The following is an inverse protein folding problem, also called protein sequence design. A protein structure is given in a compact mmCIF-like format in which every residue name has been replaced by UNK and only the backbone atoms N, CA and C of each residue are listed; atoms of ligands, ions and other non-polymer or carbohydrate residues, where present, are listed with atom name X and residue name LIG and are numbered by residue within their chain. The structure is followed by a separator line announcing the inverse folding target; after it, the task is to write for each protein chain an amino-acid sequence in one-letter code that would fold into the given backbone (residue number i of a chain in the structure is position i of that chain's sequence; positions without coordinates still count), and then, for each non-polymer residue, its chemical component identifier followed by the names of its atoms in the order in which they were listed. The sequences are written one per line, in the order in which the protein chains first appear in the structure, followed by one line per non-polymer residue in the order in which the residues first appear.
data_IF_310550140569
#
_entry.id   IF_310550140569
#
_cell.length_a   1.000
_cell.length_b   1.000
_cell.length_c   1.000
_cell.angle_alpha   90.00
_cell.angle_beta   90.00
_cell.angle_gamma   90.00
#
_symmetry.space_group_name_H-M   'P 1'
#
loop_
_entity.id
_entity.type
_entity.pdbx_description
1 polymer ?
#
# COMPACT_ATOMS: atom_id res chain seq x y z
N UNK A 1 6.69 -2.11 24.29
CA UNK A 1 6.46 -1.83 22.71
C UNK A 1 6.54 -3.50 22.16
N UNK A 2 5.15 -3.85 21.65
CA UNK A 2 4.50 -5.03 21.74
C UNK A 2 5.36 -5.58 19.89
N UNK A 3 6.12 -6.48 19.61
CA UNK A 3 6.83 -7.21 19.03
C UNK A 3 5.93 -7.30 17.34
N UNK A 4 5.74 -6.18 16.66
CA UNK A 4 4.70 -6.44 15.21
C UNK A 4 6.19 -5.94 14.22
N UNK A 5 7.32 -6.31 14.48
CA UNK A 5 8.72 -6.53 13.86
C UNK A 5 8.12 -7.46 13.00
N UNK A 6 8.36 -7.42 11.44
CA UNK A 6 8.34 -8.73 10.20
C UNK A 6 10.01 -9.26 10.41
N UNK A 7 10.29 -10.24 10.60
CA UNK A 7 11.96 -11.31 10.26
C UNK A 7 11.12 -12.30 9.42
N UNK A 8 12.52 -12.09 8.60
CA UNK A 8 12.59 -12.96 7.45
C UNK A 8 14.23 -12.98 7.10
N UNK A 9 14.42 -14.96 7.48
CA UNK A 9 15.90 -14.98 7.23
C UNK A 9 16.86 -14.48 8.55
N UNK A 10 17.71 -13.88 8.01
CA UNK A 10 18.64 -12.90 8.57
C UNK A 10 17.89 -11.28 8.65
N UNK A 11 16.80 -10.86 8.40
CA UNK A 11 16.84 -9.48 8.53
C UNK A 11 15.84 -9.20 9.68
N UNK A 12 15.47 -8.44 10.53
CA UNK A 12 14.05 -7.69 10.95
C UNK A 12 13.81 -6.12 10.81
N UNK A 13 12.60 -5.53 10.10
CA UNK A 13 12.32 -4.72 9.72
C UNK A 13 10.85 -4.53 9.83
N UNK A 14 10.69 -2.72 10.37
CA UNK A 14 9.51 -2.31 10.52
C UNK A 14 9.26 -1.49 9.37
N UNK A 15 9.05 -1.85 7.83
CA UNK A 15 8.99 -1.02 6.31
C UNK A 15 7.17 -1.00 6.54
N UNK A 16 6.42 0.15 7.04
CA UNK A 16 5.30 0.49 6.58
C UNK A 16 5.16 1.46 6.07
N UNK A 17 4.18 1.06 4.54
CA UNK A 17 3.67 1.81 3.77
C UNK A 17 2.20 2.53 3.14
N UNK A 18 2.03 3.70 3.21
CA UNK A 18 0.58 4.04 2.70
C UNK A 18 0.74 4.75 1.42
N UNK A 19 -0.11 3.95 0.99
CA UNK A 19 -0.21 3.90 -0.69
C UNK A 19 -1.98 4.14 -0.62
N UNK A 20 -1.88 5.19 -1.67
CA UNK A 20 -3.00 5.83 -2.20
C UNK A 20 -2.97 5.38 -3.95
N UNK A 21 -4.29 4.51 -3.90
CA UNK A 21 -5.19 4.70 -5.60
C UNK A 21 -6.21 5.37 -5.96
N UNK A 22 -6.08 5.79 -7.04
CA UNK A 22 -7.42 7.03 -7.37
C UNK A 22 -7.83 6.07 -8.65
N UNK A 23 -9.50 6.05 -8.79
CA UNK A 23 -9.95 5.85 -10.08
C UNK A 23 -9.39 6.68 -11.43
N UNK A 24 -10.00 6.03 -12.56
CA UNK A 24 -9.20 6.69 -13.73
C UNK A 24 -10.18 7.66 -13.58
N UNK A 25 -9.69 9.49 -14.43
CA UNK A 25 -10.37 9.93 -14.29
C UNK A 25 -11.28 10.60 -13.05
N UNK A 26 -10.88 10.65 -11.63
CA UNK A 26 -11.51 10.89 -10.08
C UNK A 26 -12.87 10.61 -10.60
N UNK A 27 -13.39 9.61 -11.03
CA UNK A 27 -14.91 9.36 -11.32
C UNK A 27 -15.17 9.00 -9.98
N UNK A 28 -16.24 9.08 -9.57
CA UNK A 28 -16.67 8.36 -8.22
C UNK A 28 -17.78 7.24 -8.70
N UNK A 29 -16.57 6.49 -8.78
CA UNK A 29 -17.44 4.84 -9.38
C UNK A 29 -17.27 3.68 -7.97
N UNK A 30 -16.63 4.30 -7.04
CA UNK A 30 -17.14 2.95 -5.50
C UNK A 30 -17.79 3.21 -5.49
N UNK A 31 -18.79 2.14 -4.84
CA UNK A 31 -19.84 2.22 -4.02
C UNK A 31 -19.41 1.38 -2.49
N UNK A 32 -20.00 1.02 -1.87
CA UNK A 32 -19.39 0.55 -0.64
C UNK A 32 -19.55 -0.93 -0.87
N UNK A 33 -20.32 -2.08 -1.56
CA UNK A 33 -20.07 -3.40 -2.14
C UNK A 33 -18.65 -3.01 -2.95
N UNK A 34 -18.32 -2.43 -3.42
CA UNK A 34 -17.20 -2.27 -4.12
C UNK A 34 -15.86 -2.43 -3.44
N UNK A 35 -16.01 -1.52 -2.58
CA UNK A 35 -15.00 -0.92 -1.26
C UNK A 35 -14.85 -2.38 -0.51
N UNK A 36 -15.55 -3.17 0.06
CA UNK A 36 -15.59 -3.98 1.05
C UNK A 36 -14.87 -5.06 -0.32
N UNK A 37 -15.23 -5.40 -1.08
CA UNK A 37 -14.95 -6.31 -2.10
C UNK A 37 -13.42 -6.06 -2.42
N UNK A 38 -12.74 -4.67 -2.86
CA UNK A 38 -11.75 -4.37 -3.06
C UNK A 38 -10.77 -4.55 -1.75
N UNK A 39 -11.36 -4.68 -0.48
CA UNK A 39 -10.63 -4.53 0.79
C UNK A 39 -10.15 -6.01 0.80
N UNK A 40 -11.03 -7.37 0.35
CA UNK A 40 -10.73 -8.78 0.24
C UNK A 40 -9.70 -8.98 -0.63
N UNK A 41 -9.74 -7.97 -1.73
CA UNK A 41 -9.17 -8.28 -3.01
C UNK A 41 -7.68 -8.14 -2.43
N UNK A 42 -7.70 -6.82 -2.30
CA UNK A 42 -6.06 -6.03 -1.50
C UNK A 42 -5.53 -7.16 -0.60
N UNK A 43 -6.21 -7.10 0.46
CA UNK A 43 -5.64 -8.53 1.58
C UNK A 43 -5.36 -9.59 0.79
N UNK A 44 -6.21 -10.54 -0.06
CA UNK A 44 -5.60 -11.51 -0.67
C UNK A 44 -4.02 -11.36 -1.21
N UNK A 45 -4.19 -10.67 -2.01
CA UNK A 45 -2.96 -9.87 -2.73
C UNK A 45 -1.54 -10.16 -1.83
N UNK A 46 -1.89 -8.74 -1.01
CA UNK A 46 -0.59 -8.62 -0.35
C UNK A 46 -0.47 -9.89 0.55
N UNK A 47 -1.18 -10.76 1.03
CA UNK A 47 -1.03 -11.80 1.82
C UNK A 47 -0.06 -12.90 0.59
N UNK A 48 0.25 -12.93 -0.95
CA UNK A 48 0.63 -13.55 -1.82
C UNK A 48 1.65 -13.11 -2.01
N UNK A 49 2.19 -11.81 -1.06
CA UNK A 49 3.86 -11.00 -1.49
C UNK A 49 4.33 -10.76 -0.34
N UNK A 50 3.69 -11.83 0.37
CA UNK A 50 4.10 -11.69 1.82
C UNK A 50 4.28 -10.84 2.40
N UNK A 51 2.90 -9.55 2.32
CA UNK A 51 2.79 -8.48 2.85
C UNK A 51 1.43 -8.83 3.95
N UNK A 52 1.40 -7.93 5.04
CA UNK A 52 0.91 -7.57 5.69
C UNK A 52 -0.16 -6.38 5.80
N UNK A 53 -1.34 -6.72 5.24
CA UNK A 53 -2.61 -5.67 5.45
C UNK A 53 -3.05 -5.22 6.86
N UNK A 54 -2.17 -3.50 7.02
CA UNK A 54 -2.38 -3.23 8.48
C UNK A 54 -3.94 -2.17 8.82
N UNK A 55 -4.10 -1.70 7.27
CA UNK A 55 -5.62 -0.91 7.12
C UNK A 55 -5.98 -0.97 6.06
N UNK A 56 -6.72 -0.43 5.64
CA UNK A 56 -7.61 -0.31 4.21
C UNK A 56 -9.22 0.23 4.66
N UNK A 57 -9.10 1.97 3.42
CA UNK A 57 -9.85 2.69 4.00
C UNK A 57 -10.57 2.94 2.20
N UNK A 58 -11.43 3.43 1.70
CA UNK A 58 -12.13 3.88 0.41
C UNK A 58 -12.97 5.06 0.44
N UNK A 59 -12.96 6.10 -0.41
CA UNK A 59 -13.79 7.06 -0.65
C UNK A 59 -14.47 6.33 -2.16
N UNK A 60 -15.36 8.06 -2.65
CA UNK A 60 -16.22 7.24 -3.85
C UNK A 60 -15.18 7.13 -4.84
N UNK A 61 -13.73 8.02 -5.19
CA UNK A 61 -12.83 8.06 -6.22
C UNK A 61 -11.62 7.05 -6.11
N UNK A 62 -11.39 7.25 -4.81
CA UNK A 62 -10.10 6.23 -4.27
C UNK A 62 -9.27 5.77 -2.91
N UNK A 63 -8.82 5.03 -3.07
CA UNK A 63 -8.43 4.33 -1.71
C UNK A 63 -7.53 4.20 -1.16
N UNK A 64 -7.04 3.81 0.22
CA UNK A 64 -5.54 4.78 0.94
C UNK A 64 -5.22 2.81 1.73
N UNK A 65 -4.43 2.72 1.53
CA UNK A 65 -3.79 1.22 1.98
C UNK A 65 -2.47 1.71 2.93
N UNK A 66 -2.93 1.27 4.64
CA UNK A 66 -1.77 0.77 5.19
C UNK A 66 -1.19 -0.95 5.00
N UNK A 67 0.16 -0.81 4.61
CA UNK A 67 0.81 -2.00 5.01
C UNK A 67 2.23 -2.35 5.02
N UNK A 68 2.89 -3.37 5.75
CA UNK A 68 3.78 -3.50 5.77
C UNK A 68 4.62 -5.01 4.93
N UNK A 69 5.69 -4.37 4.76
CA UNK A 69 6.77 -5.23 3.18
C UNK A 69 7.41 -5.65 4.21
N UNK A 70 8.72 -6.32 3.45
CA UNK A 70 9.66 -6.94 3.87
C UNK A 70 10.81 -6.34 3.10
N UNK A 71 11.98 -5.61 2.86
CA UNK A 71 12.71 -5.21 2.15
C UNK A 71 12.97 -5.69 0.93
N UNK A 72 13.21 -6.71 0.47
CA UNK A 72 13.11 -7.28 -0.44
C UNK A 72 12.20 -7.57 -1.61
N UNK A 73 11.08 -6.94 -1.47
CA UNK A 73 9.67 -6.49 -1.81
C UNK A 73 9.88 -4.98 -2.95
N UNK A 74 9.82 -4.94 -4.24
CA UNK A 74 10.03 -3.80 -5.12
C UNK A 74 8.51 -3.75 -5.48
N UNK A 75 8.18 -2.22 -4.59
CA UNK A 75 7.01 -1.76 -4.37
C UNK A 75 6.47 -1.35 -5.57
N UNK A 76 7.18 -1.23 -6.39
CA UNK A 76 6.51 -0.33 -7.59
C UNK A 76 6.18 -1.66 -8.94
N UNK A 77 6.78 -3.16 -8.61
CA UNK A 77 6.24 -4.09 -9.12
C UNK A 77 4.72 -4.88 -8.57
N UNK A 78 5.18 -4.67 -6.81
CA UNK A 78 3.73 -4.93 -5.99
C UNK A 78 3.00 -3.90 -6.21
N UNK A 79 2.71 -2.48 -6.73
CA UNK A 79 1.66 -1.81 -6.59
C UNK A 79 1.24 -1.73 -7.92
N UNK A 80 1.83 -2.58 -8.92
CA UNK A 80 1.53 -2.72 -10.58
C UNK A 80 0.33 -3.81 -10.66
N UNK A 81 0.94 -4.80 -10.09
CA UNK A 81 0.16 -6.13 -9.66
C UNK A 81 -1.24 -6.03 -8.98
N UNK A 82 -1.34 -5.34 -7.57
CA UNK A 82 -2.47 -4.66 -7.25
C UNK A 82 -3.84 -3.70 -8.19
N UNK A 83 -3.02 -2.54 -8.52
CA UNK A 83 -3.88 -2.56 -9.91
C UNK A 83 -4.35 -3.07 -10.76
N UNK A 84 -3.60 -3.96 -11.36
CA UNK A 84 -3.57 -4.45 -12.82
C UNK A 84 -4.94 -6.18 -11.74
N UNK A 85 -4.35 -6.88 -11.22
CA UNK A 85 -5.50 -7.59 -10.76
C UNK A 85 -6.78 -7.16 -10.19
N UNK A 86 -6.86 -6.28 -8.76
CA UNK A 86 -8.32 -5.41 -8.37
C UNK A 86 -8.76 -4.70 -9.97
N UNK A 87 -8.29 -4.18 -10.78
CA UNK A 87 -9.22 -3.99 -12.13
C UNK A 87 -9.58 -4.71 -12.76
N UNK A 88 -9.18 -5.93 -12.82
CA UNK A 88 -9.88 -7.25 -13.97
C UNK A 88 -10.81 -7.42 -13.12
N UNK A 89 -10.88 -8.20 -11.37
CA UNK A 89 -11.52 -8.13 -10.85
C UNK A 89 -13.32 -7.53 -10.61
N UNK A 90 -12.41 -6.20 -10.62
CA UNK A 90 -13.67 -5.41 -10.24
C UNK A 90 -14.46 -4.98 -11.59
N UNK A 91 -14.14 -5.06 -12.87
CA UNK A 91 -14.76 -5.09 -14.01
C UNK A 91 -15.47 -6.18 -14.38
N UNK A 92 -14.69 -7.35 -13.78
CA UNK A 92 -15.87 -8.55 -14.04
C UNK A 92 -16.74 -8.28 -13.38
N UNK A 93 -16.94 -8.26 -11.96
CA UNK A 93 -17.89 -8.62 -10.87
C UNK A 93 -18.93 -7.39 -10.82
N UNK A 94 -18.68 -6.13 -11.27
CA UNK A 94 -19.39 -5.08 -11.26
C UNK A 94 -19.56 -4.20 -12.99
N UNK A 95 -19.49 -5.11 -14.08
CA UNK A 95 -19.31 -4.48 -15.16
C UNK A 95 -20.32 -3.51 -15.65
N UNK A 96 -21.89 -3.59 -15.24
CA UNK A 96 -23.00 -3.06 -15.48
C UNK A 96 -23.03 -1.40 -14.91
N UNK A 97 -22.57 -1.45 -13.82
CA UNK A 97 -22.33 -0.48 -13.29
C UNK A 97 -21.17 0.53 -13.51
N UNK A 98 -20.03 -0.32 -13.66
CA UNK A 98 -18.41 0.18 -14.16
C UNK A 98 -18.47 0.97 -15.94
N UNK A 99 -19.71 0.14 -16.52
CA UNK A 99 -19.97 0.92 -18.05
C UNK A 99 -20.75 2.00 -18.01
N UNK A 100 -21.35 2.46 -17.04
CA UNK A 100 -21.64 4.18 -16.37
C UNK A 100 -20.57 4.68 -16.55
N UNK A 101 -19.57 4.72 -16.11
CA UNK A 101 -18.29 5.41 -16.17
C UNK A 101 -16.93 5.34 -16.98
N UNK A 102 -16.59 4.16 -17.51
CA UNK A 102 -15.87 4.05 -18.68
C UNK A 102 -16.38 3.07 -19.89
N UNK A 103 -16.06 3.88 -20.77
CA UNK A 103 -16.37 2.79 -22.41
C UNK A 103 -15.14 2.23 -22.68
N UNK A 104 -13.96 1.86 -21.79
CA UNK A 104 -12.36 1.44 -22.21
C UNK A 104 -11.98 0.66 -20.70
N UNK A 105 -11.33 -0.51 -20.87
CA UNK A 105 -11.09 -1.16 -20.17
C UNK A 105 -10.43 -0.62 -18.93
N UNK A 106 -10.58 0.30 -18.35
CA UNK A 106 -9.79 0.82 -17.51
C UNK A 106 -10.14 1.01 -16.02
N UNK A 107 -9.79 1.59 -15.09
CA UNK A 107 -10.51 1.25 -14.23
C UNK A 107 -9.10 2.29 -12.68
N UNK A 108 -7.79 2.27 -12.88
CA UNK A 108 -7.12 3.53 -12.27
C UNK A 108 -6.38 4.10 -12.98
N UNK A 109 -6.28 5.09 -12.34
CA UNK A 109 -4.77 6.26 -12.75
C UNK A 109 -3.96 5.47 -12.82
N UNK A 110 -3.05 6.14 -13.91
CA UNK A 110 -1.66 5.52 -13.98
C UNK A 110 -0.60 5.62 -13.03
N UNK A 111 -1.52 6.82 -12.31
CA UNK A 111 -0.44 6.95 -10.84
C UNK A 111 -0.77 6.70 -9.67
N UNK A 112 -0.47 7.00 -9.03
CA UNK A 112 0.09 6.44 -7.75
C UNK A 112 0.53 6.73 -6.49
N UNK A 113 0.37 7.06 -5.47
CA UNK A 113 1.36 7.57 -4.26
C UNK A 113 1.20 7.08 -3.49
N UNK A 114 3.28 6.95 -2.76
CA UNK A 114 3.33 6.39 -1.83
C UNK A 114 4.34 6.52 -0.69
N UNK A 115 3.63 6.52 0.64
CA UNK A 115 4.96 7.30 1.49
C UNK A 115 5.05 6.23 2.83
N UNK A 116 6.39 6.24 2.84
CA UNK A 116 7.10 5.28 4.12
C UNK A 116 6.49 5.85 5.38
N UNK A 117 6.18 4.81 6.40
CA UNK A 117 5.33 5.44 7.54
C UNK A 117 6.27 4.68 8.69
N UNK A 118 6.78 5.00 9.53
CA UNK A 118 7.95 5.05 10.62
C UNK A 118 7.49 5.86 11.47
N UNK A 119 7.59 4.97 12.86
CA UNK A 119 7.58 5.15 14.38
C UNK A 119 8.82 6.33 14.66
N UNK A 120 9.70 6.21 13.91
CA UNK A 120 10.75 7.32 14.16
C UNK A 120 11.01 8.26 13.15
N UNK A 121 10.70 9.68 13.80
CA UNK A 121 10.79 10.68 12.66
C UNK A 121 12.04 10.67 12.04
N UNK A 122 12.25 11.08 10.93
CA UNK A 122 13.59 11.12 10.34
C UNK A 122 14.91 12.08 11.27
N UNK A 123 13.80 13.20 11.69
CA UNK A 123 14.60 14.23 12.64
C UNK A 123 15.04 13.21 13.91
N UNK A 124 14.39 12.22 14.53
CA UNK A 124 14.74 11.76 15.97
C UNK A 124 15.87 10.52 15.28
N UNK A 125 15.80 9.98 14.46
CA UNK A 125 16.76 9.27 13.53
C UNK A 125 18.46 9.95 13.36
N UNK A 126 18.09 10.66 12.52
CA UNK A 126 19.21 11.86 12.70
C UNK A 126 20.15 12.37 13.23
N UNK A 127 19.12 12.56 15.03
CA UNK A 127 19.62 13.08 16.11
C UNK A 127 20.45 12.08 16.62
N UNK A 128 19.71 10.78 16.74
CA UNK A 128 20.43 9.35 17.02
C UNK A 128 21.72 9.30 16.62
N UNK A 129 21.85 9.26 15.03
CA UNK A 129 22.60 9.00 14.22
C UNK A 129 24.16 10.03 14.69
N UNK A 130 23.83 11.04 14.71
CA UNK A 130 25.05 12.09 14.77
C UNK A 130 25.34 12.11 16.35
N UNK A 131 24.44 11.67 17.45
CA UNK A 131 25.30 11.36 18.74
C UNK A 131 26.32 10.25 18.42
N UNK A 132 25.03 9.20 17.85
CA UNK A 132 26.19 8.19 18.02
C UNK A 132 28.46 8.27 17.13
N UNK A 133 28.17 9.43 16.17
CA UNK A 133 29.37 10.12 15.85
C UNK A 133 30.36 10.05 17.02
N UNK A 134 30.11 10.59 18.16
CA UNK A 134 30.37 11.32 19.43
C UNK A 134 30.98 10.18 20.42
N UNK A 135 30.48 8.91 20.10
CA UNK A 135 31.04 7.53 21.14
C UNK A 135 32.31 6.46 20.32
N UNK A 136 32.46 7.26 19.21
CA UNK A 136 34.00 6.52 18.60
C UNK A 136 35.35 7.33 19.04
N UNK A 137 35.36 8.41 18.91
CA UNK A 137 36.26 9.16 18.96
C UNK A 137 37.29 9.47 20.73
N UNK A 138 36.43 8.11 21.67
CA UNK A 138 37.74 8.47 22.75
C UNK A 138 37.83 7.01 23.22
N UNK A 139 38.54 6.33 22.28
CA UNK A 139 39.40 4.89 22.71
C UNK A 139 41.01 5.18 21.78
#
# INVERSE_FOLDING_TARGET
MKDDFVSKGRSVSDLKVHLVLVTKYRRKAFTSEMLSRLNVVMQELLEKWDCKLVTFNGEEDHVHLLFQYHPDVELSKLVNNLKSVSSRKLRQEFAEHLESFYWKDVFWSGSYFVASCGGVTVSTLRKYIEAQESLTQST
#
